data_IF_958826313856
#
_entry.id   IF_958826313856
#
_cell.length_a   1.000
_cell.length_b   1.000
_cell.length_c   1.000
_cell.angle_alpha   90.00
_cell.angle_beta   90.00
_cell.angle_gamma   90.00
#
_symmetry.space_group_name_H-M   'P 1'
#
loop_
_entity.id
_entity.type
_entity.pdbx_description
1 polymer ?
#
# COMPACT_ATOMS: atom_id res chain seq x y z
N UNK A 1 7.10 -30.72 13.15
CA UNK A 1 6.06 -29.85 14.00
C UNK A 1 6.91 -29.78 15.31
N UNK A 2 7.51 -29.15 15.37
CA UNK A 2 7.82 -28.56 16.51
C UNK A 2 7.07 -28.03 17.43
N UNK A 3 6.78 -28.46 18.53
CA UNK A 3 5.67 -27.85 19.91
C UNK A 3 6.01 -26.60 20.01
N UNK A 4 5.26 -25.84 20.47
CA UNK A 4 5.14 -24.31 20.98
C UNK A 4 5.74 -25.02 22.53
N UNK A 5 6.87 -24.67 22.75
CA UNK A 5 7.37 -24.70 24.33
C UNK A 5 7.45 -23.64 24.92
N UNK A 6 6.61 -24.19 26.22
CA UNK A 6 5.90 -22.76 27.46
C UNK A 6 7.06 -22.70 27.66
N UNK A 7 6.98 -20.73 27.85
CA UNK A 7 8.24 -19.93 28.29
C UNK A 7 8.29 -20.47 30.01
N UNK A 8 7.80 -21.50 30.29
CA UNK A 8 8.26 -21.89 31.62
C UNK A 8 9.76 -22.78 31.53
N UNK A 9 9.52 -23.34 30.43
CA UNK A 9 10.47 -24.81 29.96
C UNK A 9 11.67 -24.02 29.64
N UNK A 10 11.42 -23.21 29.57
CA UNK A 10 13.19 -22.57 29.08
C UNK A 10 14.29 -22.26 30.00
N UNK A 11 15.42 -22.55 30.32
CA UNK A 11 16.39 -22.28 31.30
C UNK A 11 16.82 -20.17 30.99
N UNK A 12 17.13 -20.19 31.65
CA UNK A 12 17.02 -18.74 32.29
C UNK A 12 18.17 -17.73 30.87
N UNK A 13 19.31 -18.59 30.58
CA UNK A 13 20.08 -18.53 29.31
C UNK A 13 19.37 -17.80 28.10
N UNK A 14 18.38 -18.99 28.09
CA UNK A 14 17.73 -19.03 26.40
C UNK A 14 16.28 -18.23 26.34
N UNK A 15 16.32 -17.39 27.53
CA UNK A 15 15.31 -16.81 27.88
C UNK A 15 15.47 -15.02 27.57
N UNK A 16 17.47 -14.74 28.12
CA UNK A 16 17.95 -13.84 27.90
C UNK A 16 18.47 -13.70 26.35
N UNK A 17 18.67 -14.83 25.64
CA UNK A 17 18.84 -14.77 24.35
C UNK A 17 17.70 -14.57 23.45
N UNK A 18 16.56 -15.21 23.70
CA UNK A 18 15.35 -14.42 23.14
C UNK A 18 15.05 -13.58 23.03
N UNK A 19 14.63 -12.63 24.90
CA UNK A 19 15.02 -11.66 25.03
C UNK A 19 15.90 -10.48 23.75
N UNK A 20 16.97 -10.97 23.74
CA UNK A 20 18.00 -10.10 23.07
C UNK A 20 17.49 -10.07 21.09
N UNK A 21 17.09 -10.63 20.94
CA UNK A 21 16.91 -11.09 19.40
C UNK A 21 15.79 -10.45 19.19
N UNK A 22 14.46 -10.49 20.27
CA UNK A 22 13.45 -9.56 20.17
C UNK A 22 13.67 -8.09 20.10
N UNK A 23 14.55 -7.76 21.07
CA UNK A 23 14.59 -6.29 21.07
C UNK A 23 15.55 -5.49 19.64
N UNK A 24 16.83 -6.56 19.50
CA UNK A 24 17.22 -6.04 17.84
C UNK A 24 16.37 -6.36 16.66
N UNK A 25 15.67 -6.55 16.80
CA UNK A 25 14.50 -7.20 15.88
C UNK A 25 13.54 -5.79 15.72
N UNK A 26 13.22 -5.68 16.78
CA UNK A 26 12.65 -4.35 17.06
C UNK A 26 13.09 -2.97 16.58
N UNK A 27 14.46 -2.98 17.22
CA UNK A 27 15.12 -1.74 16.74
C UNK A 27 15.51 -2.05 15.43
N UNK A 28 15.96 -2.46 14.74
CA UNK A 28 15.94 -2.79 13.13
C UNK A 28 14.68 -2.70 12.45
N UNK A 29 13.56 -2.93 12.92
CA UNK A 29 12.05 -2.52 12.40
C UNK A 29 12.21 -0.93 12.46
N UNK A 30 12.26 -0.64 14.23
CA UNK A 30 12.17 1.20 14.60
C UNK A 30 12.76 1.94 13.17
N UNK A 31 14.07 1.41 12.75
CA UNK A 31 15.04 2.39 11.52
C UNK A 31 14.24 1.99 10.36
N UNK A 32 14.04 0.72 9.54
CA UNK A 32 13.57 0.65 8.24
C UNK A 32 11.90 0.94 8.10
N UNK A 33 11.09 1.10 8.75
CA UNK A 33 9.81 1.76 8.93
C UNK A 33 9.64 2.98 8.64
N UNK A 34 10.53 4.09 9.35
CA UNK A 34 10.65 5.25 9.16
C UNK A 34 11.76 5.51 7.79
N UNK A 35 12.63 4.90 8.03
CA UNK A 35 13.45 5.02 6.17
C UNK A 35 12.36 5.10 4.92
N UNK A 36 11.53 3.33 5.16
CA UNK A 36 10.38 3.12 4.34
C UNK A 36 9.58 4.43 3.44
N UNK A 37 8.81 4.73 5.20
CA UNK A 37 7.30 5.90 4.60
C UNK A 37 8.54 7.03 3.92
N UNK A 38 9.69 7.67 4.47
CA UNK A 38 10.46 8.94 4.06
C UNK A 38 10.73 8.48 2.68
N UNK A 39 11.54 7.58 2.81
CA UNK A 39 12.47 6.83 1.32
C UNK A 39 11.44 6.95 0.08
N UNK A 40 10.17 5.93 0.58
CA UNK A 40 9.35 6.36 -1.01
C UNK A 40 8.69 7.63 -1.25
N UNK A 41 8.33 8.66 -0.33
CA UNK A 41 7.71 10.31 -0.34
C UNK A 41 9.00 10.79 -1.17
N UNK A 42 10.18 11.00 -0.65
CA UNK A 42 10.93 11.68 -1.26
C UNK A 42 11.64 11.31 -2.65
N UNK A 43 11.53 9.93 -2.75
CA UNK A 43 11.92 9.35 -4.07
C UNK A 43 11.18 9.70 -4.85
N UNK A 44 9.91 9.51 -4.88
CA UNK A 44 8.58 9.69 -5.35
C UNK A 44 8.29 11.14 -5.85
N UNK A 45 8.52 12.01 -4.84
CA UNK A 45 8.26 13.45 -4.84
C UNK A 45 9.32 14.15 -5.88
N UNK A 46 10.42 13.57 -5.85
CA UNK A 46 11.60 13.97 -7.13
C UNK A 46 11.17 13.42 -7.93
N UNK A 47 10.40 12.49 -8.31
CA UNK A 47 10.29 11.60 -9.41
C UNK A 47 8.94 12.42 -10.29
N UNK A 48 7.87 13.10 -9.54
CA UNK A 48 7.35 13.53 -9.84
C UNK A 48 7.68 14.89 -10.68
N UNK A 49 8.20 15.59 -9.48
CA UNK A 49 9.51 16.99 -9.68
C UNK A 49 9.89 16.64 -11.42
N UNK A 50 10.78 15.59 -11.66
CA UNK A 50 11.56 15.54 -12.94
C UNK A 50 10.43 15.49 -13.62
N UNK A 51 9.71 14.46 -13.91
CA UNK A 51 8.61 14.29 -15.05
C UNK A 51 8.01 15.99 -15.18
N UNK A 52 7.51 17.07 -14.05
CA UNK A 52 7.27 17.90 -13.93
C UNK A 52 8.25 18.92 -15.26
N UNK A 53 9.11 18.85 -14.59
CA UNK A 53 10.77 19.27 -15.38
C UNK A 53 10.27 19.44 -16.92
N UNK A 54 10.36 17.65 -17.43
CA UNK A 54 10.28 17.44 -18.32
C UNK A 54 8.83 18.07 -19.44
N UNK A 55 8.02 17.47 -18.97
CA UNK A 55 6.52 17.50 -19.77
C UNK A 55 5.98 19.21 -19.81
N UNK A 56 6.20 19.62 -20.80
CA UNK A 56 5.33 21.45 -20.87
C UNK A 56 3.86 21.01 -20.70
N UNK A 57 3.49 20.07 -21.07
CA UNK A 57 1.80 19.39 -20.56
C UNK A 57 1.71 19.81 -19.53
N UNK A 58 2.53 19.01 -18.13
CA UNK A 58 2.02 19.21 -16.55
C UNK A 58 2.32 20.58 -16.55
N UNK A 59 3.19 21.17 -16.68
CA UNK A 59 3.53 22.35 -16.90
C UNK A 59 2.48 23.48 -16.58
N UNK A 60 1.68 23.50 -17.98
CA UNK A 60 0.77 23.84 -18.45
C UNK A 60 -0.51 23.97 -17.70
N UNK A 61 -0.52 22.61 -17.14
CA UNK A 61 -1.64 22.31 -15.71
C UNK A 61 -1.43 22.51 -15.00
N UNK A 62 -0.43 22.89 -14.36
CA UNK A 62 0.13 23.11 -12.80
C UNK A 62 -0.72 25.06 -13.14
N UNK A 63 -0.40 25.73 -14.25
CA UNK A 63 -0.47 26.83 -14.42
C UNK A 63 -2.40 27.26 -14.14
N UNK A 64 -2.89 26.49 -15.26
CA UNK A 64 -4.04 26.64 -15.67
C UNK A 64 -5.11 25.69 -14.97
N UNK A 65 -4.98 25.06 -14.26
CA UNK A 65 -6.18 24.21 -14.03
C UNK A 65 -6.54 24.70 -12.27
N UNK A 66 -6.35 25.86 -11.94
CA UNK A 66 -6.52 26.29 -10.43
C UNK A 66 -7.30 27.89 -10.68
N UNK A 67 -8.41 28.17 -10.84
CA UNK A 67 -9.26 29.40 -10.77
C UNK A 67 -8.15 30.24 -9.63
N UNK A 68 -7.43 29.81 -8.42
CA UNK A 68 -7.04 30.47 -7.36
C UNK A 68 -5.35 30.98 -7.60
N UNK A 69 -4.82 30.83 -8.71
CA UNK A 69 -3.61 30.91 -9.41
C UNK A 69 -2.58 29.58 -9.91
N UNK A 70 -1.20 30.13 -9.84
CA UNK A 70 -0.44 29.34 -10.43
C UNK A 70 0.43 28.22 -9.13
N UNK A 71 0.37 26.89 -9.38
CA UNK A 71 0.82 26.37 -8.13
C UNK A 71 1.88 26.01 -8.45
N UNK A 72 3.02 26.03 -7.27
CA UNK A 72 4.22 25.58 -7.30
C UNK A 72 4.61 24.23 -7.46
N UNK A 73 5.67 23.73 -8.95
CA UNK A 73 5.16 22.53 -9.09
C UNK A 73 6.29 21.78 -8.22
N UNK A 74 7.26 22.44 -7.01
CA UNK A 74 8.18 21.67 -6.07
C UNK A 74 7.11 21.15 -4.78
N UNK A 75 5.83 22.32 -4.98
CA UNK A 75 5.04 21.78 -3.49
C UNK A 75 4.07 20.62 -4.16
N UNK A 76 3.75 20.96 -5.25
CA UNK A 76 2.97 20.02 -5.58
C UNK A 76 3.44 18.25 -5.92
N UNK A 77 4.47 18.34 -6.26
CA UNK A 77 5.32 17.04 -6.61
C UNK A 77 5.38 16.17 -5.09
N UNK A 78 5.72 17.16 -3.79
CA UNK A 78 5.91 16.40 -2.71
C UNK A 78 4.83 16.29 -1.92
N UNK A 79 3.62 17.42 -2.22
CA UNK A 79 2.28 16.95 -1.44
C UNK A 79 1.59 15.68 -2.02
N UNK A 80 1.32 15.85 -3.62
CA UNK A 80 1.10 14.69 -4.26
C UNK A 80 1.50 13.13 -4.01
N UNK A 81 2.74 13.52 -3.68
CA UNK A 81 3.58 11.91 -3.27
C UNK A 81 2.74 12.05 -1.93
N UNK A 82 2.99 12.59 -1.25
CA UNK A 82 2.66 12.09 0.70
C UNK A 82 1.33 11.81 0.15
N UNK A 83 0.44 12.30 -0.24
CA UNK A 83 -0.93 12.12 -0.27
C UNK A 83 -1.19 10.64 -0.44
N UNK A 84 -1.23 10.54 -1.92
CA UNK A 84 -0.94 8.85 -2.65
C UNK A 84 -0.20 8.16 -2.15
N UNK A 85 0.67 8.54 -1.02
CA UNK A 85 1.59 6.91 -0.07
C UNK A 85 0.65 6.75 1.28
N UNK A 86 0.03 8.07 1.50
CA UNK A 86 -1.10 8.27 3.10
C UNK A 86 -2.38 7.73 2.59
N UNK A 87 -2.70 7.22 0.80
CA UNK A 87 -4.21 7.45 0.65
C UNK A 87 -4.82 8.66 1.29
N UNK A 88 -4.55 9.91 1.40
CA UNK A 88 -5.24 10.79 1.86
C UNK A 88 -6.27 11.51 0.82
N UNK A 89 -6.09 11.05 -0.15
CA UNK A 89 -7.29 12.07 -1.41
C UNK A 89 -7.14 13.21 -1.79
N UNK A 90 -6.24 14.32 -0.89
CA UNK A 90 -6.16 15.32 -1.74
C UNK A 90 -5.49 15.91 -2.87
N UNK A 91 -5.13 16.70 -3.55
CA UNK A 91 -4.88 16.80 -4.01
C UNK A 91 -5.54 18.67 -4.24
N UNK A 92 -4.09 19.60 -4.71
CA UNK A 92 -3.81 20.83 -4.70
C UNK A 92 -4.76 20.54 -6.08
N UNK A 93 -4.85 20.40 -6.67
CA UNK A 93 -5.96 20.98 -7.86
C UNK A 93 -7.49 20.61 -7.66
N UNK A 94 -7.97 20.99 -8.24
CA UNK A 94 -9.45 21.28 -7.96
C UNK A 94 -10.14 19.63 -8.42
N UNK A 95 -9.70 19.77 -10.14
CA UNK A 95 -10.36 18.60 -10.40
C UNK A 95 -9.36 17.49 -10.52
N UNK A 96 -8.90 17.18 -8.92
CA UNK A 96 -8.42 15.84 -8.42
C UNK A 96 -7.36 15.43 -9.77
N UNK A 97 -6.99 14.35 -10.56
CA UNK A 97 -5.95 13.66 -11.57
C UNK A 97 -6.74 14.24 -12.55
N UNK A 98 -8.25 14.32 -12.86
CA UNK A 98 -8.09 14.57 -14.27
C UNK A 98 -7.48 15.52 -15.26
N UNK A 99 -7.00 16.07 -15.09
CA UNK A 99 -6.06 16.90 -15.71
C UNK A 99 -4.75 16.11 -16.25
N UNK A 100 -4.86 14.82 -16.25
CA UNK A 100 -3.47 13.90 -15.97
C UNK A 100 -4.10 12.37 -16.60
N UNK A 101 -5.36 12.23 -17.69
CA UNK A 101 -6.19 11.31 -18.11
C UNK A 101 -5.52 11.02 -19.40
N UNK A 102 -4.72 11.75 -20.05
CA UNK A 102 -4.01 11.64 -20.87
C UNK A 102 -1.96 10.98 -20.55
N UNK A 103 -2.06 11.68 -19.39
CA UNK A 103 -0.24 11.53 -19.08
C UNK A 103 -0.42 10.54 -18.24
N UNK A 104 0.55 9.52 -18.84
CA UNK A 104 0.93 8.21 -18.01
C UNK A 104 1.56 8.20 -17.00
N UNK A 105 2.13 9.19 -16.77
CA UNK A 105 3.47 8.79 -15.75
C UNK A 105 3.07 9.11 -14.51
N UNK A 106 1.92 10.16 -14.03
CA UNK A 106 1.65 10.75 -13.04
C UNK A 106 0.23 9.56 -12.28
N UNK A 107 0.15 9.01 -13.65
CA UNK A 107 -1.12 8.01 -12.91
C UNK A 107 0.04 6.94 -12.03
N UNK A 108 0.72 6.44 -13.02
CA UNK A 108 1.30 5.39 -12.94
C UNK A 108 1.92 5.29 -11.48
N UNK A 109 2.51 6.65 -11.08
CA UNK A 109 3.34 7.02 -9.98
C UNK A 109 2.64 6.97 -8.96
N UNK A 110 1.09 7.34 -8.82
CA UNK A 110 0.14 7.74 -7.98
C UNK A 110 -0.32 5.78 -7.48
N UNK A 111 -0.69 5.11 -8.84
CA UNK A 111 -0.86 3.84 -8.45
C UNK A 111 0.23 2.87 -7.56
N UNK A 112 1.51 3.21 -7.79
CA UNK A 112 2.15 2.29 -7.00
C UNK A 112 2.54 3.38 -5.67
N UNK A 113 2.17 4.36 -5.82
CA UNK A 113 2.51 4.90 -3.72
C UNK A 113 1.14 4.20 -3.64
N UNK A 114 0.13 4.57 -4.21
CA UNK A 114 -1.29 3.98 -3.31
C UNK A 114 -1.04 2.31 -2.57
N UNK A 115 -1.12 1.53 -3.41
CA UNK A 115 -0.47 0.32 -3.13
C UNK A 115 0.74 -0.02 -1.75
N UNK A 116 1.55 0.97 -2.28
CA UNK A 116 2.98 0.77 -1.60
C UNK A 116 2.65 1.27 0.00
N UNK A 117 1.34 2.42 -0.07
CA UNK A 117 1.49 2.79 1.06
C UNK A 117 0.79 2.29 1.94
N UNK A 118 -0.83 1.88 1.30
CA UNK A 118 -1.26 1.01 2.45
C UNK A 118 -1.91 -0.30 1.71
N UNK A 119 -2.00 -0.34 1.27
CA UNK A 119 -3.05 -1.76 0.58
C UNK A 119 -2.05 -3.20 -0.01
N UNK A 120 -0.50 -2.74 -0.20
CA UNK A 120 0.30 -3.48 0.11
C UNK A 120 1.45 -3.35 0.79
N UNK A 121 1.22 -2.28 1.65
CA UNK A 121 2.26 -2.12 2.64
C UNK A 121 2.82 -3.50 3.36
N UNK A 122 2.11 -4.08 4.07
CA UNK A 122 2.44 -5.41 4.52
C UNK A 122 3.59 -6.49 3.44
N UNK A 123 2.75 -6.14 2.26
CA UNK A 123 4.06 -6.94 1.61
C UNK A 123 4.78 -7.00 0.93
N UNK A 124 5.25 -5.35 0.63
CA UNK A 124 6.08 -4.31 0.55
C UNK A 124 7.44 -4.38 2.16
N UNK A 125 6.79 -4.36 2.89
CA UNK A 125 7.84 -3.97 4.10
C UNK A 125 8.16 -5.61 4.19
N UNK A 126 7.70 -6.72 3.91
CA UNK A 126 8.07 -8.17 4.32
C UNK A 126 9.03 -8.50 3.14
N UNK A 127 9.00 -7.60 1.78
CA UNK A 127 10.10 -8.09 0.76
C UNK A 127 11.17 -7.37 1.05
N UNK A 128 10.99 -6.18 1.47
CA UNK A 128 12.41 -5.37 1.96
C UNK A 128 13.21 -5.96 3.09
N UNK A 129 12.23 -6.43 3.83
CA UNK A 129 13.10 -7.68 5.23
C UNK A 129 13.70 -8.86 4.70
N UNK A 130 13.28 -9.70 3.53
CA UNK A 130 13.94 -10.24 2.55
C UNK A 130 15.15 -10.04 1.94
N UNK A 131 14.82 -8.84 1.39
CA UNK A 131 15.99 -8.13 0.72
C UNK A 131 17.05 -8.17 1.26
N UNK A 132 17.19 -7.40 2.80
CA UNK A 132 17.96 -6.82 3.24
C UNK A 132 18.70 -8.46 4.34
N UNK A 133 17.94 -9.60 4.49
CA UNK A 133 18.08 -10.64 4.74
C UNK A 133 19.35 -10.97 3.43
N UNK A 134 18.80 -11.28 2.58
CA UNK A 134 19.55 -11.51 0.98
C UNK A 134 21.07 -10.79 1.07
N UNK A 135 20.69 -10.11 1.45
CA UNK A 135 22.17 -8.39 1.24
C UNK A 135 22.85 -8.67 2.48
N UNK A 136 22.39 -9.12 3.62
CA UNK A 136 23.44 -9.12 4.84
C UNK A 136 24.43 -9.86 4.67
N UNK A 137 25.68 -9.86 4.62
CA UNK A 137 27.06 -10.61 4.03
C UNK A 137 26.87 -11.44 5.13
N UNK A 138 27.43 -12.90 5.23
CA UNK A 138 27.40 -14.23 5.97
C UNK A 138 28.43 -13.52 7.36
N UNK A 139 29.22 -12.28 7.41
CA UNK A 139 29.76 -12.28 8.08
C UNK A 139 29.24 -11.71 9.30
N UNK A 140 28.35 -11.10 9.57
CA UNK A 140 26.86 -10.89 10.32
C UNK A 140 25.91 -11.54 10.42
N UNK A 141 26.89 -12.62 11.14
CA UNK A 141 25.34 -13.99 12.12
C UNK A 141 24.79 -13.38 12.62
N UNK A 142 24.76 -12.09 13.18
CA UNK A 142 23.88 -11.82 14.38
C UNK A 142 22.49 -10.65 13.86
N UNK A 143 22.98 -10.25 12.61
CA UNK A 143 22.19 -8.99 11.91
C UNK A 143 21.09 -10.20 10.72
N UNK A 144 21.80 -11.14 10.62
CA UNK A 144 20.97 -12.07 9.83
C UNK A 144 19.78 -12.91 10.33
N UNK A 145 20.12 -13.54 11.55
CA UNK A 145 19.71 -14.63 12.61
C UNK A 145 18.71 -13.33 13.06
N UNK A 146 18.52 -12.22 13.17
CA UNK A 146 17.55 -10.86 13.64
C UNK A 146 16.45 -11.20 12.16
N UNK A 147 17.25 -10.92 11.27
CA UNK A 147 15.99 -10.38 9.86
C UNK A 147 15.41 -12.09 9.98
N UNK A 148 16.10 -13.47 10.24
CA UNK A 148 15.11 -14.90 10.13
C UNK A 148 14.52 -14.49 11.22
N UNK A 149 14.58 -14.19 12.24
CA UNK A 149 13.90 -14.19 13.88
C UNK A 149 12.78 -13.48 13.23
N UNK A 150 12.93 -12.05 12.76
CA UNK A 150 11.70 -11.24 12.21
C UNK A 150 11.00 -11.89 11.08
N UNK A 151 11.28 -12.49 10.09
CA UNK A 151 10.89 -13.43 8.73
C UNK A 151 9.97 -14.61 9.55
N UNK A 152 10.40 -15.35 10.72
CA UNK A 152 9.42 -16.27 11.04
C UNK A 152 8.58 -16.35 11.93
N UNK A 153 9.04 -15.09 13.22
CA UNK A 153 8.03 -14.54 14.06
C UNK A 153 7.56 -13.31 13.59
N UNK A 154 7.03 -12.74 12.46
CA UNK A 154 6.34 -11.41 12.21
C UNK A 154 5.54 -10.83 13.06
N UNK A 155 4.36 -11.45 13.73
CA UNK A 155 3.50 -10.89 14.53
C UNK A 155 4.21 -10.59 16.15
N UNK A 156 5.35 -11.15 16.90
CA UNK A 156 5.54 -10.86 17.76
C UNK A 156 6.38 -9.63 17.87
N UNK A 157 6.89 -8.91 16.51
CA UNK A 157 7.75 -7.88 16.90
C UNK A 157 6.86 -6.58 15.81
N UNK A 158 5.75 -7.20 14.75
CA UNK A 158 4.80 -6.07 14.80
C UNK A 158 3.51 -6.65 14.05
N UNK A 159 2.48 -5.87 14.61
CA UNK A 159 1.16 -5.82 14.19
C UNK A 159 1.04 -6.25 12.87
N UNK A 160 1.54 -5.44 12.29
CA UNK A 160 0.83 -5.45 10.23
C UNK A 160 2.25 -6.06 9.59
N UNK A 161 2.91 -7.09 10.21
CA UNK A 161 4.00 -7.99 9.07
C UNK A 161 3.03 -9.37 9.12
N UNK A 162 2.44 -9.77 7.95
CA UNK A 162 1.97 -10.93 7.92
C UNK A 162 2.96 -12.48 7.51
N UNK A 163 2.74 -13.14 7.79
CA UNK A 163 3.38 -14.63 7.76
C UNK A 163 3.26 -14.28 6.32
N UNK A 164 3.93 -15.35 5.28
CA UNK A 164 4.37 -15.40 4.01
C UNK A 164 3.08 -16.18 3.33
N UNK A 165 2.08 -17.12 3.24
CA UNK A 165 1.07 -17.31 3.01
C UNK A 165 0.44 -16.49 2.79
N UNK A 166 -0.19 -15.93 3.94
CA UNK A 166 -1.53 -15.14 4.34
C UNK A 166 -0.60 -13.49 3.32
N UNK A 167 0.45 -13.40 3.10
CA UNK A 167 0.96 -12.14 2.05
C UNK A 167 0.67 -12.70 0.73
N UNK A 168 1.00 -13.75 0.13
CA UNK A 168 0.13 -14.14 -1.47
C UNK A 168 -0.88 -14.37 -1.43
N UNK A 169 -1.82 -14.76 -0.47
CA UNK A 169 -3.24 -14.57 -0.22
C UNK A 169 -3.66 -13.50 -0.63
N UNK A 170 -3.46 -12.10 0.37
CA UNK A 170 -3.93 -10.76 0.59
C UNK A 170 -3.56 -10.32 -1.38
N UNK A 171 -2.05 -10.65 -1.85
CA UNK A 171 -2.16 -10.35 -3.06
C UNK A 171 -2.58 -10.81 -3.87
N UNK A 172 -3.05 -12.09 -3.97
CA UNK A 172 -4.23 -12.77 -5.14
C UNK A 172 -5.38 -12.38 -4.98
N UNK A 173 -5.78 -11.91 -3.56
CA UNK A 173 -7.02 -11.02 -3.87
C UNK A 173 -7.25 -9.29 -4.04
N UNK A 174 -6.10 -9.06 -3.95
CA UNK A 174 -5.38 -7.66 -4.54
C UNK A 174 -5.78 -7.37 -6.04
N UNK A 175 -5.05 -8.63 -6.52
CA UNK A 175 -5.48 -8.65 -7.82
C UNK A 175 -6.59 -9.02 -8.28
N UNK A 176 -7.38 -9.59 -8.07
CA UNK A 176 -8.49 -10.22 -8.47
C UNK A 176 -9.92 -9.25 -8.39
N UNK A 177 -9.60 -8.18 -7.12
CA UNK A 177 -10.81 -7.07 -6.63
C UNK A 177 -10.26 -6.34 -8.03
N UNK A 178 -9.38 -5.76 -8.15
CA UNK A 178 -8.34 -4.69 -9.26
C UNK A 178 -8.83 -5.34 -10.77
N UNK A 179 -8.87 -6.43 -10.85
CA UNK A 179 -9.01 -6.79 -12.08
C UNK A 179 -10.46 -6.77 -12.67
N UNK A 180 -11.40 -7.12 -11.54
CA UNK A 180 -12.97 -7.11 -11.27
C UNK A 180 -13.26 -5.10 -11.71
N UNK A 181 -12.90 -4.77 -11.04
CA UNK A 181 -12.92 -3.14 -10.84
C UNK A 181 -12.56 -2.91 -12.72
N UNK A 182 -11.49 -2.92 -12.68
CA UNK A 182 -10.97 -2.34 -14.04
C UNK A 182 -12.04 -3.39 -15.18
N UNK A 183 -12.46 -4.46 -15.02
CA UNK A 183 -12.67 -4.73 -16.34
C UNK A 183 -14.45 -4.62 -16.58
N UNK A 184 -15.18 -4.18 -15.04
CA UNK A 184 -16.65 -3.43 -14.92
C UNK A 184 -16.31 -1.80 -15.74
N UNK A 185 -15.23 -1.28 -15.31
CA UNK A 185 -14.57 0.07 -15.99
C UNK A 185 -14.96 0.03 -17.32
N UNK A 186 -14.05 -0.68 -17.91
CA UNK A 186 -14.30 -0.87 -19.43
C UNK A 186 -15.20 -1.27 -20.17
N UNK A 187 -16.08 -2.41 -19.47
CA UNK A 187 -17.50 -2.80 -19.96
C UNK A 187 -18.27 -1.85 -20.12
N UNK A 188 -18.44 -1.30 -18.84
CA UNK A 188 -19.63 -0.11 -18.47
C UNK A 188 -19.77 0.94 -19.05
N UNK A 189 -17.97 1.37 -19.18
CA UNK A 189 -18.06 2.87 -19.71
C UNK A 189 -17.69 3.05 -21.16
N UNK A 190 -17.71 2.03 -22.25
CA UNK A 190 -17.16 1.34 -23.11
C UNK A 190 -17.66 2.76 -24.11
N UNK A 191 -19.44 3.39 -24.14
CA UNK A 191 -20.09 3.95 -25.19
C UNK A 191 -20.49 5.19 -24.80
N UNK A 192 -19.25 5.58 -23.64
CA UNK A 192 -19.69 7.09 -22.44
C UNK A 192 -19.04 8.27 -23.48
N UNK A 193 -19.54 9.54 -23.93
CA UNK A 193 -19.07 10.32 -24.47
C UNK A 193 -17.63 11.04 -23.47
N UNK A 194 -17.41 10.75 -22.69
CA UNK A 194 -16.53 11.19 -21.47
C UNK A 194 -15.63 10.66 -22.24
N UNK A 195 -15.36 9.59 -22.27
CA UNK A 195 -14.14 8.60 -22.94
C UNK A 195 -13.63 8.57 -23.97
N UNK A 196 -14.47 9.09 -25.09
CA UNK A 196 -14.55 9.28 -26.27
C UNK A 196 -13.47 9.78 -26.92
N UNK A 197 -13.08 10.85 -26.44
CA UNK A 197 -11.80 11.76 -26.75
C UNK A 197 -10.18 10.96 -26.48
N UNK A 198 -10.39 9.96 -25.51
CA UNK A 198 -9.49 9.13 -25.01
C UNK A 198 -8.83 8.10 -25.50
N UNK A 199 -7.74 7.56 -25.81
CA UNK A 199 -7.07 6.85 -26.41
C UNK A 199 -7.29 5.42 -25.74
N UNK A 200 -7.43 4.48 -26.43
CA UNK A 200 -7.68 3.17 -25.65
C UNK A 200 -6.40 2.52 -24.68
N UNK A 201 -5.51 2.91 -24.53
CA UNK A 201 -4.15 2.76 -23.99
C UNK A 201 -4.01 3.67 -22.49
N UNK A 202 -4.87 5.09 -22.53
CA UNK A 202 -4.94 5.93 -21.68
C UNK A 202 -6.33 5.46 -20.94
N UNK A 203 -7.65 5.11 -21.56
CA UNK A 203 -8.40 4.42 -21.41
C UNK A 203 -8.87 2.88 -20.11
N UNK A 204 -7.15 2.36 -20.22
CA UNK A 204 -7.10 1.46 -19.62
C UNK A 204 -6.22 2.01 -18.43
N UNK A 205 -5.17 2.54 -18.81
CA UNK A 205 -4.34 3.19 -17.07
C UNK A 205 -5.33 3.82 -16.57
N UNK A 206 -6.13 4.70 -16.97
CA UNK A 206 -7.55 5.28 -16.30
C UNK A 206 -8.46 4.53 -15.21
N UNK A 207 -9.02 3.63 -16.29
CA UNK A 207 -9.66 2.44 -15.33
C UNK A 207 -8.85 1.40 -14.49
N UNK A 208 -7.28 1.71 -14.84
CA UNK A 208 -6.71 0.75 -13.76
C UNK A 208 -6.27 1.76 -12.64
N UNK A 209 -6.01 3.12 -12.95
CA UNK A 209 -6.11 4.22 -11.72
C UNK A 209 -7.23 4.26 -10.61
N UNK A 210 -8.30 4.43 -11.34
CA UNK A 210 -9.72 4.35 -10.77
C UNK A 210 -9.78 3.21 -9.71
N UNK A 211 -9.64 2.02 -9.92
CA UNK A 211 -9.93 0.70 -9.27
C UNK A 211 -8.44 0.51 -8.15
N UNK A 212 -7.71 1.30 -8.41
CA UNK A 212 -6.73 1.67 -7.58
C UNK A 212 -7.09 2.73 -6.36
N UNK A 213 -7.67 3.61 -6.94
CA UNK A 213 -7.88 4.63 -6.41
C UNK A 213 -9.22 4.70 -5.44
N UNK A 214 -10.42 3.48 -5.49
CA UNK A 214 -11.16 3.15 -4.75
C UNK A 214 -11.04 2.33 -3.58
N UNK A 215 -10.08 2.20 -3.54
CA UNK A 215 -9.42 1.59 -2.27
C UNK A 215 -8.59 2.70 -1.33
N UNK A 216 -9.49 3.45 -0.66
CA UNK A 216 -9.07 4.00 0.43
C UNK A 216 -8.17 5.29 -0.15
N UNK A 217 -7.88 5.50 -1.33
CA UNK A 217 -7.10 6.83 -1.46
C UNK A 217 -7.82 7.88 -2.55
N UNK A 218 -9.37 7.90 -2.56
CA UNK A 218 -9.71 8.98 -2.61
C UNK A 218 -9.48 9.67 -3.58
N UNK A 219 -8.78 9.28 -4.79
CA UNK A 219 -8.22 10.06 -6.41
C UNK A 219 -9.49 9.67 -7.07
N UNK A 220 -9.70 10.98 -8.26
CA UNK A 220 -10.98 10.70 -8.93
C UNK A 220 -9.60 11.22 -10.36
N UNK A 221 -9.62 10.08 -11.36
CA UNK A 221 -8.88 10.26 -12.56
C UNK A 221 -10.04 10.77 -13.92
N UNK A 222 -11.43 10.16 -13.65
CA UNK A 222 -12.46 10.10 -14.06
C UNK A 222 -13.82 11.13 -13.46
N UNK A 223 -14.90 12.36 -13.33
CA UNK A 223 -15.60 12.61 -13.09
C UNK A 223 -16.31 11.28 -12.57
N UNK A 224 -16.34 11.27 -11.14
CA UNK A 224 -17.20 10.03 -10.55
C UNK A 224 -18.76 10.30 -11.26
N UNK A 225 -19.76 11.05 -11.30
CA UNK A 225 -20.90 11.78 -11.42
C UNK A 225 -21.40 11.36 -12.61
N UNK A 226 -20.53 11.46 -14.30
CA UNK A 226 -20.63 11.24 -15.54
C UNK A 226 -20.39 9.85 -15.41
N UNK A 227 -19.88 8.56 -14.66
CA UNK A 227 -19.99 7.39 -15.06
C UNK A 227 -21.21 7.05 -15.29
N UNK A 228 -21.35 5.51 -15.89
CA UNK A 228 -22.61 5.12 -15.44
C UNK A 228 -22.68 4.37 -14.39
N UNK A 229 -24.35 4.17 -13.98
CA UNK A 229 -24.66 4.03 -11.98
C UNK A 229 -24.14 2.44 -11.88
N UNK A 230 -23.76 1.56 -13.10
CA UNK A 230 -23.24 0.42 -12.67
C UNK A 230 -21.70 -0.02 -12.26
N UNK A 231 -21.17 0.77 -12.66
CA UNK A 231 -20.10 1.08 -12.50
C UNK A 231 -19.60 1.79 -10.96
N UNK A 232 -20.47 3.08 -10.50
CA UNK A 232 -20.71 3.72 -9.21
C UNK A 232 -21.52 2.54 -8.32
N UNK A 233 -22.16 1.68 -8.39
CA UNK A 233 -22.58 0.41 -7.75
C UNK A 233 -21.17 -0.60 -7.29
N UNK A 234 -20.65 -0.83 -7.97
CA UNK A 234 -19.16 -1.78 -8.26
C UNK A 234 -18.05 -1.26 -7.24
N UNK A 235 -17.75 0.33 -7.55
CA UNK A 235 -17.29 0.89 -6.59
C UNK A 235 -17.54 0.92 -5.24
N UNK A 236 -18.67 1.24 -4.88
CA UNK A 236 -19.41 1.26 -3.85
C UNK A 236 -19.39 -0.03 -2.83
N UNK A 237 -19.56 -1.80 -3.67
CA UNK A 237 -19.37 -2.44 -3.16
C UNK A 237 -17.69 -2.93 -2.76
N UNK A 238 -17.08 -2.19 -3.91
CA UNK A 238 -15.61 -2.36 -3.59
C UNK A 238 -14.58 -1.69 -2.71
N UNK A 239 -15.13 -0.73 -2.29
CA UNK A 239 -15.11 -0.06 -1.10
C UNK A 239 -15.04 -0.61 -0.31
N UNK A 240 -16.29 -1.21 0.18
CA UNK A 240 -16.69 -2.11 1.13
C UNK A 240 -16.09 -3.59 1.52
N UNK A 241 -15.82 -3.90 0.46
CA UNK A 241 -14.90 -5.31 0.41
C UNK A 241 -13.69 -4.69 0.52
N UNK A 242 -13.09 -3.76 0.42
CA UNK A 242 -11.65 -3.64 0.26
C UNK A 242 -11.14 -4.26 2.01
N UNK A 243 -11.81 -3.90 2.66
CA UNK A 243 -10.79 -3.49 4.51
C UNK A 243 -11.09 -5.41 4.57
N UNK A 244 -12.13 -6.28 4.53
CA UNK A 244 -12.16 -7.07 4.65
C UNK A 244 -10.71 -8.47 4.48
N UNK A 245 -10.36 -8.13 3.59
CA UNK A 245 -9.21 -8.93 3.09
C UNK A 245 -8.05 -9.15 4.57
N UNK A 246 -7.64 -7.59 4.62
CA UNK A 246 -6.67 -7.23 5.64
C UNK A 246 -7.61 -7.74 7.09
N UNK A 247 -8.64 -7.33 7.58
CA UNK A 247 -9.25 -7.86 9.10
C UNK A 247 -8.93 -9.29 8.77
N UNK A 248 -9.30 -10.27 8.29
CA UNK A 248 -9.55 -11.45 7.91
C UNK A 248 -8.05 -12.17 8.15
N UNK A 249 -7.10 -11.77 7.60
CA UNK A 249 -5.52 -11.89 7.46
C UNK A 249 -5.31 -11.45 8.97
N UNK A 250 -5.56 -10.22 9.51
CA UNK A 250 -5.30 -9.95 11.01
C UNK A 250 -5.91 -11.12 12.10
N UNK A 251 -7.02 -11.17 11.62
CA UNK A 251 -7.84 -12.72 12.86
C UNK A 251 -7.22 -14.11 12.31
N UNK A 252 -7.14 -14.70 11.26
CA UNK A 252 -6.49 -15.88 11.04
C UNK A 252 -5.24 -15.82 11.96
N UNK A 253 -4.69 -14.75 11.55
CA UNK A 253 -2.91 -14.60 11.90
C UNK A 253 -3.27 -14.74 13.77
N UNK A 254 -4.00 -14.16 13.81
CA UNK A 254 -4.11 -14.30 15.60
C UNK A 254 -4.02 -14.84 16.40
N UNK A 255 -3.38 -16.26 16.62
CA UNK A 255 -3.24 -17.97 16.90
C UNK A 255 -2.83 -17.67 18.11
N UNK A 256 -1.86 -16.55 18.54
CA UNK A 256 -1.02 -16.24 19.40
C UNK A 256 -2.16 -16.10 21.11
N UNK A 257 -2.92 -15.24 20.90
CA UNK A 257 -4.21 -14.60 21.47
C UNK A 257 -4.81 -16.18 21.81
N UNK A 258 -5.75 -17.13 20.57
CA UNK A 258 -6.83 -17.82 20.95
C UNK A 258 -5.60 -18.94 22.09
N UNK A 259 -4.29 -19.10 22.05
CA UNK A 259 -3.44 -20.27 22.87
C UNK A 259 -3.48 -19.73 24.45
N UNK A 260 -3.36 -18.32 24.30
CA UNK A 260 -3.44 -17.61 25.87
C UNK A 260 -4.62 -17.46 26.23
N UNK A 261 -5.43 -16.87 25.67
CA UNK A 261 -6.97 -16.96 25.63
C UNK A 261 -8.13 -18.49 26.25
N UNK A 262 -7.32 -19.51 25.62
CA UNK A 262 -8.00 -20.88 25.92
C UNK A 262 -8.02 -20.94 27.85
N UNK A 263 -7.22 -20.43 28.73
CA UNK A 263 -7.22 -20.10 29.73
C UNK A 263 -7.74 -19.10 30.28
N UNK A 264 -8.22 -18.32 29.57
CA UNK A 264 -8.87 -16.88 30.49
C UNK A 264 -9.91 -16.92 29.75
N UNK A 265 -10.83 -17.54 28.69
CA UNK A 265 -12.02 -17.27 27.55
C UNK A 265 -13.46 -17.87 29.39
N UNK A 266 -12.86 -18.13 30.59
CA UNK A 266 -13.81 -18.30 31.23
C UNK A 266 -14.29 -17.13 31.84
N UNK A 267 -13.82 -16.11 31.38
CA UNK A 267 -14.10 -14.49 32.24
C UNK A 267 -14.54 -13.55 30.85
N UNK A 268 -15.76 -13.10 30.78
CA UNK A 268 -15.96 -11.92 30.34
C UNK A 268 -16.21 -11.86 28.41
N UNK A 269 -17.58 -12.59 28.21
CA UNK A 269 -18.50 -11.64 27.52
C UNK A 269 -18.30 -10.40 27.15
#
# INVERSE_FOLDING_TARGET
MSRPVAKSELTRHERYRIGGTEYRALEMLARIVPLYYLGFIISFGFFFRIYIACSTYAQTVLQTSNDNGPIEPWFFSFFISLSSFTNLGLNHLDASMVPFQNAPCPLIFCIILILVGNTAYAIMLRFIIWICYKMTPSSKEMERETFRYLLDHPRRCYTTLFPATQTWWLFIILIIITLVELISFLALNYWLPILSGISGGSRFLDGLFQSVATRNAGFSVVSLADLNPGSQLVYIVAMYISVYPVAISMRNSNVYQVSANRSMVCFLV
#
